data_IF_528098903992
#
_entry.id   IF_528098903992
#
_cell.length_a   1.000
_cell.length_b   1.000
_cell.length_c   1.000
_cell.angle_alpha   90.00
_cell.angle_beta   90.00
_cell.angle_gamma   90.00
#
_symmetry.space_group_name_H-M   'P 1'
#
loop_
_entity.id
_entity.type
_entity.pdbx_description
1 polymer ?
#
# COMPACT_ATOMS: atom_id res chain seq x y z
N UNK A 1 -1.26 3.40 14.53
CA UNK A 1 -0.63 2.21 14.03
C UNK A 1 0.65 2.63 13.38
N UNK A 2 1.02 1.55 12.71
CA UNK A 2 2.79 2.13 12.04
C UNK A 2 2.59 2.51 10.94
N UNK A 3 1.51 2.51 10.21
CA UNK A 3 1.24 2.64 8.99
C UNK A 3 0.64 5.45 9.06
N UNK A 4 -0.19 4.93 9.80
CA UNK A 4 -0.49 6.29 10.45
C UNK A 4 0.77 7.24 10.83
N UNK A 5 1.69 6.48 11.58
CA UNK A 5 2.99 7.01 12.17
C UNK A 5 3.75 7.32 11.00
N UNK A 6 3.81 6.68 9.74
CA UNK A 6 4.33 6.91 8.87
C UNK A 6 4.68 8.02 7.73
N UNK A 7 2.88 7.85 7.82
CA UNK A 7 2.17 8.91 6.51
C UNK A 7 2.19 10.11 7.58
N UNK A 8 2.06 10.72 8.86
CA UNK A 8 2.23 11.40 9.78
C UNK A 8 3.42 12.29 9.06
N UNK A 9 4.37 11.39 9.56
CA UNK A 9 5.83 12.02 9.07
C UNK A 9 6.18 11.95 7.67
N UNK A 10 5.94 11.78 6.85
CA UNK A 10 6.18 12.06 5.11
C UNK A 10 4.93 13.02 4.62
N UNK A 11 3.42 13.54 5.44
CA UNK A 11 2.89 14.37 5.19
C UNK A 11 3.54 15.99 5.83
N UNK A 12 4.27 15.64 7.05
CA UNK A 12 5.24 16.77 7.94
C UNK A 12 6.14 17.14 6.92
N UNK A 13 7.38 16.42 6.50
CA UNK A 13 8.39 16.58 5.41
C UNK A 13 7.58 16.93 4.59
N UNK A 14 7.08 16.53 3.41
CA UNK A 14 6.37 17.12 2.43
C UNK A 14 5.70 18.87 2.56
N UNK A 15 4.92 18.64 3.27
CA UNK A 15 4.44 19.99 3.98
C UNK A 15 5.94 21.24 3.88
N UNK A 16 6.95 20.88 4.47
CA UNK A 16 7.70 22.02 4.93
C UNK A 16 8.75 21.78 3.10
N UNK A 17 8.92 21.06 2.38
CA UNK A 17 9.55 21.27 1.39
C UNK A 17 8.33 21.91 0.35
N UNK A 18 7.16 22.17 0.37
CA UNK A 18 6.26 22.53 -0.46
C UNK A 18 5.97 24.23 -0.54
N UNK A 19 6.08 24.35 0.83
CA UNK A 19 6.45 25.77 1.76
C UNK A 19 7.62 26.43 1.12
N UNK A 20 8.90 26.10 0.46
CA UNK A 20 9.82 27.25 0.37
C UNK A 20 9.32 27.08 -1.42
N UNK A 21 10.31 28.25 -1.41
CA UNK A 21 9.87 29.19 -2.71
C UNK A 21 10.93 28.52 -4.04
N UNK A 22 11.83 28.26 -3.51
CA UNK A 22 13.75 27.49 -4.13
C UNK A 22 13.86 26.18 -3.39
N UNK A 23 14.16 25.07 -4.26
CA UNK A 23 14.50 24.13 -4.27
C UNK A 23 15.89 24.32 -4.15
N UNK A 24 16.49 23.95 -3.09
CA UNK A 24 18.44 24.07 -3.46
C UNK A 24 19.02 22.79 -3.00
N UNK A 25 19.56 22.02 -4.02
CA UNK A 25 19.98 20.49 -3.64
C UNK A 25 20.41 20.42 -2.34
N UNK A 26 20.84 21.44 -0.91
CA UNK A 26 20.78 21.09 0.26
C UNK A 26 19.42 20.58 0.94
N UNK A 27 18.28 21.50 0.51
CA UNK A 27 17.13 21.34 0.85
C UNK A 27 16.47 19.64 0.40
N UNK A 28 17.30 19.70 -0.64
CA UNK A 28 16.55 17.92 -1.30
C UNK A 28 17.52 17.28 -0.55
N UNK A 29 18.66 17.46 -0.14
CA UNK A 29 18.96 16.15 0.54
C UNK A 29 18.64 16.15 2.16
N UNK A 30 18.42 17.27 2.64
CA UNK A 30 17.70 17.48 3.80
C UNK A 30 16.46 16.38 3.97
N UNK A 31 15.31 16.79 3.02
CA UNK A 31 14.44 16.35 3.20
C UNK A 31 14.70 14.72 2.56
N UNK A 32 15.49 14.09 1.29
CA UNK A 32 15.82 12.73 1.33
C UNK A 32 16.11 12.22 2.40
N UNK A 33 17.32 12.87 3.13
CA UNK A 33 17.55 11.85 4.96
C UNK A 33 16.28 11.58 5.55
N UNK A 34 15.47 13.06 6.14
CA UNK A 34 14.39 12.47 6.88
C UNK A 34 13.42 11.58 6.29
N UNK A 35 12.87 11.58 4.49
CA UNK A 35 12.36 10.59 4.12
C UNK A 35 12.92 8.77 4.60
N UNK A 36 14.07 8.86 4.09
CA UNK A 36 14.76 7.88 4.89
C UNK A 36 14.71 7.05 5.82
N UNK A 37 14.81 8.13 7.00
CA UNK A 37 14.68 8.04 8.35
C UNK A 37 13.40 7.58 8.88
N UNK A 38 12.38 8.25 8.07
CA UNK A 38 10.88 7.59 8.35
C UNK A 38 10.53 6.31 7.51
N UNK A 39 11.04 6.09 6.59
CA UNK A 39 11.06 4.51 6.21
C UNK A 39 11.77 3.83 7.04
N UNK A 40 12.93 3.82 7.50
CA UNK A 40 14.13 3.37 8.49
C UNK A 40 13.65 2.79 9.63
N UNK A 41 13.02 3.96 10.06
CA UNK A 41 11.96 3.59 11.59
C UNK A 41 10.66 2.64 11.37
N UNK A 42 10.03 2.99 9.80
CA UNK A 42 8.88 1.71 9.88
C UNK A 42 9.53 0.49 9.26
N UNK A 43 10.48 -0.33 9.59
CA UNK A 43 11.36 -1.20 9.39
C UNK A 43 11.23 -1.51 7.66
N UNK A 44 11.21 -0.76 7.55
CA UNK A 44 11.39 -1.29 5.29
C UNK A 44 12.90 -1.25 5.68
N UNK A 45 13.62 -2.68 4.72
CA UNK A 45 14.35 -2.89 4.26
C UNK A 45 15.48 -1.84 4.12
N UNK A 46 16.75 -2.16 4.69
CA UNK A 46 17.89 -1.06 4.50
C UNK A 46 18.53 -0.98 3.05
N UNK A 47 17.98 -2.17 2.27
CA UNK A 47 18.29 -2.15 0.89
C UNK A 47 17.30 -1.27 0.11
N UNK A 48 16.34 -1.94 0.24
CA UNK A 48 14.89 -1.56 -0.52
C UNK A 48 14.92 0.52 -0.36
N UNK A 49 15.36 0.98 0.99
CA UNK A 49 15.49 2.45 1.43
C UNK A 49 16.38 2.95 0.76
N UNK A 50 17.70 2.60 0.57
CA UNK A 50 18.71 2.79 -0.46
C UNK A 50 18.49 2.86 -1.75
N UNK A 51 18.04 2.34 -2.20
CA UNK A 51 17.93 2.22 -3.61
C UNK A 51 16.53 3.27 -4.25
N UNK A 52 15.40 3.23 -3.50
CA UNK A 52 14.30 3.95 -3.01
C UNK A 52 14.87 5.36 -3.56
N UNK A 53 15.58 5.82 -2.04
CA UNK A 53 16.59 7.51 -2.16
C UNK A 53 17.32 7.84 -3.49
N UNK A 54 18.30 6.44 -3.82
CA UNK A 54 18.82 7.06 -4.95
C UNK A 54 17.77 7.03 -6.25
N UNK A 55 16.76 6.02 -6.41
CA UNK A 55 16.15 6.43 -7.41
C UNK A 55 15.20 7.95 -7.42
N UNK A 56 14.70 8.16 -6.26
CA UNK A 56 14.20 9.82 -6.70
C UNK A 56 15.22 10.90 -6.52
N UNK A 57 16.39 10.50 -5.88
CA UNK A 57 17.28 11.70 -6.28
C UNK A 57 17.96 11.86 -7.40
N UNK A 58 18.24 10.94 -8.50
CA UNK A 58 18.88 10.59 -9.77
C UNK A 58 17.42 11.48 -10.56
N UNK A 59 16.02 11.01 -10.78
CA UNK A 59 14.86 11.87 -10.68
C UNK A 59 14.58 12.95 -10.91
N UNK A 60 14.71 13.73 -9.83
CA UNK A 60 14.71 15.25 -9.19
C UNK A 60 16.04 15.85 -9.97
N UNK A 61 16.80 15.33 -9.93
CA UNK A 61 18.09 16.21 -10.48
C UNK A 61 17.86 16.03 -11.97
N UNK A 62 17.47 14.92 -12.95
CA UNK A 62 17.50 14.85 -14.20
C UNK A 62 16.06 15.77 -14.79
N UNK A 63 15.09 16.03 -14.08
CA UNK A 63 14.11 16.71 -14.08
C UNK A 63 14.19 18.24 -14.20
N UNK A 64 14.76 18.81 -16.05
CA UNK A 64 14.09 20.13 -16.16
C UNK A 64 12.72 20.75 -15.45
N UNK A 65 13.26 21.48 -14.57
CA UNK A 65 11.99 22.14 -13.63
C UNK A 65 10.90 22.79 -15.12
N UNK A 66 9.61 22.31 -15.01
CA UNK A 66 8.71 22.43 -15.77
C UNK A 66 7.88 23.54 -15.30
N UNK A 67 7.99 24.98 -15.74
CA UNK A 67 7.87 26.12 -15.21
C UNK A 67 6.32 26.56 -14.58
N UNK A 68 5.64 25.44 -14.38
CA UNK A 68 4.08 25.68 -14.11
C UNK A 68 4.01 25.31 -12.80
N UNK A 69 4.80 24.12 -12.47
CA UNK A 69 4.80 23.53 -10.99
C UNK A 69 5.98 24.25 -9.74
N UNK A 70 5.87 24.24 -8.94
CA UNK A 70 6.96 24.76 -8.05
C UNK A 70 7.77 23.71 -7.49
N UNK A 71 9.10 23.77 -7.67
CA UNK A 71 10.03 22.14 -6.96
C UNK A 71 10.13 21.38 -6.07
N UNK A 72 9.55 22.15 -5.01
CA UNK A 72 9.08 21.60 -3.89
C UNK A 72 7.80 20.32 -4.25
N UNK A 73 6.77 20.61 -5.18
CA UNK A 73 5.50 20.01 -5.50
C UNK A 73 6.30 18.84 -6.51
N UNK A 74 6.97 18.78 -7.03
CA UNK A 74 7.62 18.07 -8.44
C UNK A 74 8.25 16.96 -7.45
N UNK A 75 9.20 16.95 -6.54
CA UNK A 75 9.58 16.24 -5.56
C UNK A 75 8.85 15.53 -5.01
N UNK A 76 7.93 16.25 -4.02
CA UNK A 76 6.88 15.11 -3.46
C UNK A 76 6.16 13.93 -4.61
N UNK A 77 5.72 14.80 -5.59
CA UNK A 77 5.28 14.00 -6.62
C UNK A 77 6.03 12.76 -7.06
N UNK A 78 7.59 12.85 -7.50
CA UNK A 78 8.67 11.61 -7.84
C UNK A 78 8.58 10.97 -6.01
N UNK A 79 8.56 11.40 -5.35
CA UNK A 79 8.84 10.26 -4.12
C UNK A 79 7.42 9.76 -4.07
N UNK A 80 6.14 10.36 -4.36
CA UNK A 80 5.13 9.52 -4.48
C UNK A 80 5.01 8.79 -5.52
N UNK A 81 5.11 8.73 -6.42
CA UNK A 81 5.18 8.19 -7.91
C UNK A 81 6.14 7.17 -7.45
N UNK A 82 7.79 7.07 -7.35
CA UNK A 82 8.98 6.66 -7.02
C UNK A 82 7.83 5.21 -5.68
N UNK A 83 6.91 6.08 -4.79
CA UNK A 83 6.53 4.98 -3.59
C UNK A 83 5.36 4.29 -4.41
N UNK A 84 4.67 4.27 -5.49
CA UNK A 84 3.54 3.94 -6.08
C UNK A 84 4.53 2.94 -6.82
N UNK A 85 5.37 2.86 -7.57
CA UNK A 85 6.20 1.81 -8.48
C UNK A 85 6.80 0.96 -7.56
N UNK A 86 7.50 1.10 -6.20
CA UNK A 86 7.57 0.39 -5.28
C UNK A 86 6.76 -0.62 -4.38
N UNK A 87 5.63 -0.27 -4.16
CA UNK A 87 4.85 -1.08 -3.83
C UNK A 87 3.47 -1.82 -4.85
N UNK A 88 4.39 -1.59 -5.99
CA UNK A 88 3.40 -2.11 -7.10
C UNK A 88 2.49 -1.81 -8.22
N UNK A 89 3.36 -0.72 -8.79
CA UNK A 89 2.52 -0.37 -10.12
C UNK A 89 2.27 -1.60 -11.12
N UNK A 90 1.05 -1.63 -11.53
CA UNK A 90 0.40 -2.40 -12.74
C UNK A 90 -0.58 -3.63 -12.44
N UNK A 91 -0.18 -4.66 -12.76
CA UNK A 91 -1.16 -5.50 -12.91
C UNK A 91 -1.40 -6.17 -11.15
N UNK A 92 -2.11 -5.76 -10.25
CA UNK A 92 -2.50 -6.59 -9.55
C UNK A 92 -3.41 -7.19 -9.39
N UNK A 93 -3.88 -7.58 -10.40
CA UNK A 93 -4.84 -8.99 -10.33
C UNK A 93 -4.49 -10.29 -9.90
N UNK A 94 -5.27 -10.91 -9.01
CA UNK A 94 -5.04 -11.92 -8.63
C UNK A 94 -5.65 -13.27 -9.52
N UNK A 95 -4.12 -13.81 -10.22
CA UNK A 95 -4.27 -14.59 -10.90
C UNK A 95 -4.90 -15.74 -11.19
N UNK A 96 -5.95 -16.36 -11.48
CA UNK A 96 -7.27 -17.24 -10.98
C UNK A 96 -6.65 -18.70 -11.94
N UNK A 97 -7.12 -19.52 -11.31
CA UNK A 97 -6.39 -20.81 -12.28
C UNK A 97 -7.58 -20.77 -13.19
N UNK A 98 -7.34 -21.60 -14.76
CA UNK A 98 -7.84 -21.87 -15.44
C UNK A 98 -7.99 -23.22 -15.81
N UNK A 99 -7.58 -24.41 -14.80
CA UNK A 99 -7.52 -25.28 -15.50
C UNK A 99 -8.90 -26.22 -14.44
N UNK A 100 -9.97 -25.09 -14.06
CA UNK A 100 -11.07 -25.93 -13.09
C UNK A 100 -11.54 -26.13 -11.96
N UNK A 101 -9.97 -26.22 -11.47
CA UNK A 101 -9.14 -26.29 -10.13
C UNK A 101 -9.81 -25.03 -9.03
N UNK A 102 -9.93 -25.10 -7.71
CA UNK A 102 -9.97 -24.20 -7.12
C UNK A 102 -8.78 -23.02 -7.03
N UNK A 103 -8.83 -21.39 -7.04
CA UNK A 103 -7.67 -20.85 -6.62
C UNK A 103 -7.70 -20.42 -5.28
N UNK A 104 -7.06 -21.26 -4.76
CA UNK A 104 -6.28 -21.06 -3.16
C UNK A 104 -5.47 -20.14 -2.51
N UNK A 105 -6.46 -19.12 -1.66
CA UNK A 105 -5.68 -17.79 -1.57
C UNK A 105 -5.74 -17.64 0.22
N UNK A 106 -4.60 -17.79 0.65
CA UNK A 106 -4.11 -17.86 1.81
C UNK A 106 -4.14 -16.78 2.37
N UNK A 107 -4.12 -16.08 3.24
CA UNK A 107 -4.38 -14.66 4.21
C UNK A 107 -3.43 -14.95 5.31
N UNK A 108 -2.05 -14.58 5.43
CA UNK A 108 -1.15 -14.68 6.32
C UNK A 108 -0.62 -13.06 7.17
N UNK A 109 -0.41 -13.37 8.14
CA UNK A 109 0.19 -12.26 9.11
C UNK A 109 -0.66 -12.43 10.96
N UNK A 110 0.04 -10.88 11.14
CA UNK A 110 0.05 -11.41 13.11
C UNK A 110 -1.74 -10.91 13.27
N UNK A 111 -1.82 -11.09 14.61
CA UNK A 111 -2.77 -10.85 14.93
C UNK A 111 -3.44 -9.36 14.98
N UNK A 112 -4.69 -9.38 14.51
CA UNK A 112 -5.33 -7.80 14.59
C UNK A 112 -4.78 -6.93 13.08
N UNK A 113 -4.27 -7.58 12.78
CA UNK A 113 -3.25 -6.95 10.89
C UNK A 113 -4.61 -7.14 10.05
N UNK A 114 -6.10 -7.45 10.13
CA UNK A 114 -7.36 -7.85 9.34
C UNK A 114 -7.43 -8.51 8.72
N UNK A 115 -6.54 -9.40 8.35
CA UNK A 115 -6.69 -10.73 7.68
C UNK A 115 -8.34 -11.33 7.26
N UNK A 116 -8.89 -11.21 8.55
CA UNK A 116 -10.44 -11.88 8.11
C UNK A 116 -11.33 -10.71 7.93
N UNK A 117 -11.34 -9.43 7.88
CA UNK A 117 -11.58 -8.40 7.48
C UNK A 117 -11.21 -8.24 5.84
N UNK A 118 -10.28 -8.48 5.56
CA UNK A 118 -9.36 -8.29 3.89
C UNK A 118 -9.98 -9.96 3.27
N UNK A 119 -9.64 -10.75 4.03
CA UNK A 119 -10.46 -11.78 3.49
C UNK A 119 -12.11 -11.96 2.91
N UNK A 120 -12.57 -11.55 3.67
CA UNK A 120 -14.29 -10.68 3.17
C UNK A 120 -14.47 -9.68 2.17
N UNK A 121 -13.47 -9.09 2.29
CA UNK A 121 -13.83 -7.76 1.07
C UNK A 121 -13.23 -8.39 -0.39
N UNK A 122 -12.31 -9.11 0.06
CA UNK A 122 -12.02 -10.24 -1.51
C UNK A 122 -12.86 -11.06 -1.74
N UNK A 123 -13.64 -11.91 -1.21
CA UNK A 123 -14.36 -12.51 -1.23
C UNK A 123 -16.25 -11.53 -2.15
N UNK A 124 -16.08 -10.42 -1.35
CA UNK A 124 -17.04 -9.69 -1.95
C UNK A 124 -16.60 -9.73 -2.92
N UNK A 125 -15.24 -8.76 -3.43
CA UNK A 125 -14.92 -8.37 -4.81
C UNK A 125 -14.95 -9.52 -5.61
N UNK A 126 -14.14 -10.41 -5.45
CA UNK A 126 -14.35 -11.93 -6.47
C UNK A 126 -16.11 -11.95 -6.94
N UNK A 127 -16.92 -12.31 -5.96
CA UNK A 127 -18.16 -12.35 -6.21
C UNK A 127 -18.82 -11.45 -7.14
N UNK A 128 -18.96 -10.20 -6.67
CA UNK A 128 -19.45 -8.93 -7.88
C UNK A 128 -18.45 -8.48 -9.09
N UNK A 129 -17.43 -8.92 -9.08
CA UNK A 129 -16.49 -8.00 -10.13
C UNK A 129 -16.44 -9.37 -10.77
N UNK A 130 -15.69 -10.42 -10.69
CA UNK A 130 -15.40 -11.56 -11.29
C UNK A 130 -16.34 -12.57 -11.50
N UNK A 131 -17.63 -12.71 -11.02
CA UNK A 131 -18.82 -13.73 -10.68
C UNK A 131 -18.12 -14.82 -10.35
N UNK A 132 -17.39 -15.20 -9.49
CA UNK A 132 -16.52 -16.50 -8.97
C UNK A 132 -17.44 -16.87 -7.55
N UNK A 133 -17.90 -17.72 -7.48
CA UNK A 133 -17.90 -18.34 -6.09
C UNK A 133 -16.73 -18.64 -5.29
N UNK A 134 -16.96 -18.37 -4.19
CA UNK A 134 -16.24 -18.28 -2.95
C UNK A 134 -16.91 -18.90 -1.99
N UNK A 135 -15.41 -19.78 -0.95
CA UNK A 135 -15.59 -20.17 -0.08
C UNK A 135 -14.91 -19.72 1.03
N UNK A 136 -15.39 -19.69 2.01
CA UNK A 136 -14.49 -18.74 3.37
C UNK A 136 -13.83 -19.61 4.16
N UNK A 137 -12.63 -19.99 4.34
CA UNK A 137 -12.01 -21.25 5.34
C UNK A 137 -11.34 -20.60 6.39
N UNK A 138 -12.38 -20.95 7.89
CA UNK A 138 -11.97 -20.34 9.15
C UNK A 138 -11.05 -21.52 9.63
N UNK A 139 -9.55 -21.30 9.38
CA UNK A 139 -8.23 -21.87 9.85
C UNK A 139 -8.09 -21.29 11.26
N UNK A 140 -8.48 -19.79 11.75
CA UNK A 140 -7.92 -19.89 12.91
C UNK A 140 -8.67 -20.70 14.28
N UNK A 141 -7.94 -22.00 14.30
CA UNK A 141 -8.93 -22.79 15.04
C UNK A 141 -8.75 -22.36 17.00
N UNK A 142 -7.65 -21.88 17.39
CA UNK A 142 -7.31 -21.22 18.50
C UNK A 142 -7.93 -20.59 18.68
N UNK A 143 -8.66 -19.34 18.33
CA UNK A 143 -9.03 -18.13 18.77
C UNK A 143 -10.85 -18.58 18.80
N UNK A 144 -11.54 -18.70 19.94
CA UNK A 144 -13.47 -19.14 20.06
C UNK A 144 -14.12 -18.36 19.36
N UNK A 145 -13.79 -16.62 19.22
CA UNK A 145 -14.95 -16.68 18.44
C UNK A 145 -14.23 -16.16 16.54
N UNK A 146 -13.23 -16.38 16.17
CA UNK A 146 -12.51 -16.94 14.95
C UNK A 146 -13.44 -17.44 13.39
N UNK A 147 -14.38 -18.66 14.29
CA UNK A 147 -15.53 -18.98 13.03
C UNK A 147 -16.53 -18.24 12.72
N UNK A 148 -16.81 -17.73 14.52
CA UNK A 148 -18.54 -17.23 14.10
C UNK A 148 -18.04 -15.78 13.44
N UNK A 149 -16.92 -15.14 13.83
CA UNK A 149 -16.66 -13.42 12.80
C UNK A 149 -16.53 -13.79 11.27
N UNK A 150 -16.19 -14.82 10.94
CA UNK A 150 -15.75 -14.79 9.60
C UNK A 150 -16.87 -14.92 8.98
N UNK A 151 -17.40 -16.30 9.54
CA UNK A 151 -19.44 -16.68 9.15
C UNK A 151 -20.18 -15.38 9.29
N UNK A 152 -20.25 -14.74 10.41
CA UNK A 152 -21.24 -13.21 10.39
C UNK A 152 -20.91 -12.48 9.33
N UNK A 153 -19.50 -12.14 8.86
CA UNK A 153 -18.80 -11.28 7.96
C UNK A 153 -19.00 -12.05 6.55
N UNK A 154 -19.46 -13.05 6.37
CA UNK A 154 -19.87 -13.84 4.91
C UNK A 154 -21.16 -14.02 4.63
N UNK A 155 -22.13 -14.11 5.59
CA UNK A 155 -23.33 -13.81 5.31
C UNK A 155 -23.96 -12.16 4.89
N UNK A 156 -23.32 -11.14 5.61
CA UNK A 156 -22.86 -10.28 4.83
C UNK A 156 -22.66 -9.79 3.42
N UNK A 157 -21.81 -10.80 2.81
CA UNK A 157 -21.08 -10.89 1.80
C UNK A 157 -21.83 -11.56 0.51
N UNK A 158 -23.22 -12.17 1.31
CA UNK A 158 -24.35 -12.45 0.23
C UNK A 158 -25.30 -11.73 -0.80
N UNK A 159 -24.94 -12.12 -1.90
CA UNK A 159 -25.58 -10.56 -2.71
C UNK A 159 -27.37 -11.31 -2.11
N UNK A 160 -27.92 -10.39 -1.81
CA UNK A 160 -29.67 -10.97 -1.94
C UNK A 160 -29.66 -11.00 -3.19
N UNK A 161 -30.62 -12.71 -3.48
CA UNK A 161 -30.28 -13.16 -4.26
C UNK A 161 -31.79 -12.51 -4.81
N UNK A 162 -31.63 -11.56 -6.23
CA UNK A 162 -32.99 -11.36 -6.19
C UNK A 162 -33.60 -12.26 -7.43
N UNK A 163 -34.60 -12.73 -6.79
CA UNK A 163 -35.67 -13.92 -7.34
C UNK A 163 -36.03 -13.38 -8.54
#
# INVERSE_FOLDING_TARGET
MAFEALGDRLSRIFKKIRGQATLTEKNMEEMLSEVKRALLEADVNYTVVNDFIREVREESVGQKVLTKVSPGNMVVKIVHDKMEELLGSGDNDIPFRLDGKPTVIMMVGLQGTGKTTSAAKLAALFQRKNRKKVLLGALDIYRPAAIDQLTNLGLKIEPAIDT
#
